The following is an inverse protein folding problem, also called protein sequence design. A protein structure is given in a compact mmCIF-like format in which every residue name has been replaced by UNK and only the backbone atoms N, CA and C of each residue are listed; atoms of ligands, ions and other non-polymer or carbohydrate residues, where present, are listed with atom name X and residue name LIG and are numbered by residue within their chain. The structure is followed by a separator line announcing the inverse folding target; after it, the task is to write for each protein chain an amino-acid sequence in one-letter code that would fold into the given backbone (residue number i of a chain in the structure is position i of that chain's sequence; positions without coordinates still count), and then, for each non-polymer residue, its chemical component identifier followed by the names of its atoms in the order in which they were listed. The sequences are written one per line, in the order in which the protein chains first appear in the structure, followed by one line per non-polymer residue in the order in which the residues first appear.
data_IF_356068016313
#
_entry.id   IF_356068016313
#
_cell.length_a   1.000
_cell.length_b   1.000
_cell.length_c   1.000
_cell.angle_alpha   90.00
_cell.angle_beta   90.00
_cell.angle_gamma   90.00
#
_symmetry.space_group_name_H-M   'P 1'
#
loop_
_entity.id
_entity.type
_entity.pdbx_description
1 polymer ?
#
# COMPACT_ATOMS: atom_id res chain seq x y z
N UNK A 1 14.29 12.87 -20.52
CA UNK A 1 14.17 13.37 -19.43
C UNK A 1 14.36 13.43 -18.53
N UNK A 2 14.87 13.67 -17.12
CA UNK A 2 14.66 13.49 -15.88
C UNK A 2 13.62 13.72 -15.26
N UNK A 3 12.89 13.11 -14.40
CA UNK A 3 12.13 12.89 -13.83
C UNK A 3 12.12 14.12 -13.28
N UNK A 4 10.31 15.17 -13.12
CA UNK A 4 9.93 16.19 -12.47
C UNK A 4 9.20 16.02 -11.26
N UNK A 5 9.15 16.87 -10.48
CA UNK A 5 8.24 16.90 -9.06
C UNK A 5 6.69 16.03 -9.42
N UNK A 6 5.98 17.10 -10.51
CA UNK A 6 4.60 16.24 -11.28
C UNK A 6 4.80 14.70 -11.51
N UNK A 7 5.83 14.20 -12.19
CA UNK A 7 6.08 13.22 -12.59
C UNK A 7 5.97 11.76 -11.49
N UNK A 8 6.42 12.63 -10.10
CA UNK A 8 6.49 11.70 -9.18
C UNK A 8 5.10 11.32 -8.57
N UNK A 9 4.31 12.45 -8.57
CA UNK A 9 2.87 12.83 -8.13
C UNK A 9 2.31 12.35 -9.03
N UNK A 10 2.19 11.60 -10.42
CA UNK A 10 1.60 11.13 -11.00
C UNK A 10 1.11 9.69 -11.43
N UNK A 11 -0.25 9.31 -11.23
CA UNK A 11 -0.36 8.14 -12.16
C UNK A 11 -0.69 8.01 -13.06
N UNK A 12 0.01 7.58 -14.10
CA UNK A 12 0.08 7.19 -15.81
C UNK A 12 -1.10 6.34 -16.14
N UNK A 13 -1.30 5.16 -15.74
CA UNK A 13 -2.07 4.05 -16.06
C UNK A 13 -1.50 3.81 -17.50
N UNK A 14 -0.40 4.00 -17.94
CA UNK A 14 0.15 3.41 -19.41
C UNK A 14 1.53 2.85 -18.77
N UNK A 15 2.04 2.66 -20.00
CA UNK A 15 3.48 2.17 -20.64
C UNK A 15 4.69 3.38 -19.73
N UNK A 16 4.24 3.83 -19.12
CA UNK A 16 5.62 4.97 -18.50
C UNK A 16 5.89 5.38 -17.03
N UNK A 17 6.83 5.02 -16.68
CA UNK A 17 7.41 5.09 -15.17
C UNK A 17 8.26 6.20 -15.14
N UNK A 18 8.46 6.87 -13.98
CA UNK A 18 9.22 7.71 -13.22
C UNK A 18 10.34 6.92 -12.56
N UNK A 19 11.70 7.48 -12.70
CA UNK A 19 12.67 7.19 -11.90
C UNK A 19 13.34 8.21 -10.98
N UNK A 20 13.38 7.73 -10.10
CA UNK A 20 14.69 8.43 -8.80
C UNK A 20 15.93 7.56 -8.50
N UNK A 21 16.46 7.60 -8.12
CA UNK A 21 17.88 7.06 -7.95
C UNK A 21 18.14 8.23 -6.61
N UNK A 22 18.23 7.63 -5.65
CA UNK A 22 18.28 8.08 -4.16
C UNK A 22 19.38 7.24 -2.82
N UNK A 23 20.33 7.96 -2.30
CA UNK A 23 21.11 7.67 -1.60
C UNK A 23 20.96 6.84 -0.70
N UNK A 24 19.99 6.24 0.07
CA UNK A 24 19.30 5.77 1.15
C UNK A 24 18.25 5.17 1.44
N UNK A 25 17.84 4.35 2.54
CA UNK A 25 16.91 4.29 2.64
C UNK A 25 15.24 5.53 3.34
N UNK A 26 16.24 6.06 3.90
CA UNK A 26 15.56 6.80 4.84
C UNK A 26 15.11 7.86 3.67
N UNK A 27 15.98 8.92 2.48
CA UNK A 27 15.33 9.14 1.34
C UNK A 27 14.60 8.94 0.11
N UNK A 28 14.32 7.49 0.17
CA UNK A 28 13.04 6.15 -0.16
C UNK A 28 12.30 6.58 0.54
N UNK A 29 11.96 6.67 1.57
CA UNK A 29 10.95 6.66 2.73
C UNK A 29 10.45 7.68 2.82
N UNK A 30 11.23 8.75 2.53
CA UNK A 30 10.57 10.10 2.34
C UNK A 30 10.19 10.63 1.62
N UNK A 31 10.41 10.04 -0.07
CA UNK A 31 9.79 10.38 -1.61
C UNK A 31 8.30 9.56 -1.53
N UNK A 32 8.44 8.14 -0.81
CA UNK A 32 7.23 7.59 -0.59
C UNK A 32 5.98 8.35 -0.26
N UNK A 33 6.58 8.86 1.18
CA UNK A 33 5.78 9.46 2.16
C UNK A 33 5.25 10.96 1.48
N UNK A 34 5.90 11.52 0.88
CA UNK A 34 5.88 12.72 -0.31
C UNK A 34 4.74 12.36 -0.92
N UNK A 35 5.22 11.33 -2.06
CA UNK A 35 4.54 11.33 -3.37
C UNK A 35 3.11 10.22 -3.51
N UNK A 36 3.51 9.51 -2.06
CA UNK A 36 2.85 7.77 -2.68
C UNK A 36 0.97 8.53 -2.01
N UNK A 37 0.31 7.30 -2.18
CA UNK A 37 -1.10 7.64 -2.73
C UNK A 37 -0.93 6.82 -0.45
N UNK A 38 -0.74 5.82 -0.42
CA UNK A 38 -1.12 4.84 0.44
C UNK A 38 -1.30 3.75 0.24
N UNK A 39 -1.28 3.28 -1.05
CA UNK A 39 -1.80 2.33 -1.55
C UNK A 39 -1.09 0.80 -1.60
N UNK A 40 -0.04 0.58 -2.44
CA UNK A 40 0.71 -0.25 -2.17
C UNK A 40 2.35 0.40 -2.62
N UNK A 41 3.21 -0.30 -1.56
CA UNK A 41 4.62 0.03 -1.42
C UNK A 41 5.47 -1.44 -1.51
N UNK A 42 6.76 -1.56 -2.49
CA UNK A 42 7.24 -2.87 -2.60
C UNK A 42 8.77 -2.35 -1.96
N UNK A 43 9.74 -2.65 -1.41
CA UNK A 43 10.72 -3.25 -1.68
C UNK A 43 11.49 -4.46 -2.10
N UNK A 44 12.80 -4.32 -2.71
CA UNK A 44 13.69 -5.28 -3.49
C UNK A 44 14.74 -5.51 -2.33
N UNK A 45 15.07 -6.07 -1.39
CA UNK A 45 16.32 -6.07 -0.47
C UNK A 45 16.75 -7.74 -0.20
N UNK A 46 17.93 -7.99 -0.28
CA UNK A 46 18.60 -9.24 0.44
C UNK A 46 18.78 -9.03 2.02
N UNK A 47 18.58 -7.45 2.42
CA UNK A 47 18.97 -6.90 3.49
C UNK A 47 17.64 -7.44 4.74
N UNK A 48 17.13 -7.85 5.90
CA UNK A 48 16.50 -8.15 6.35
C UNK A 48 16.02 -7.41 7.24
N UNK A 49 17.47 -6.25 7.47
CA UNK A 49 16.87 -4.85 8.76
C UNK A 49 16.34 -3.98 7.62
N UNK A 50 16.48 -3.55 6.72
CA UNK A 50 16.15 -2.73 5.86
C UNK A 50 14.48 -3.31 5.26
N UNK A 51 14.40 -4.75 4.76
CA UNK A 51 12.94 -5.19 4.83
C UNK A 51 11.94 -4.71 6.11
N UNK A 52 12.47 -5.15 7.31
CA UNK A 52 11.78 -4.66 8.05
C UNK A 52 11.26 -3.11 8.88
N UNK A 53 12.92 -2.34 8.55
CA UNK A 53 12.29 -0.85 8.73
C UNK A 53 11.40 -0.49 7.60
N UNK A 54 11.24 -0.74 6.27
CA UNK A 54 10.58 -0.57 5.37
C UNK A 54 8.63 -1.04 5.88
N UNK A 55 8.65 -2.40 5.90
CA UNK A 55 7.12 -2.39 6.39
C UNK A 55 7.39 -1.60 7.83
N UNK A 56 7.85 -1.19 8.79
CA UNK A 56 7.58 -0.63 9.73
C UNK A 56 6.87 0.85 9.54
N UNK A 57 7.82 1.32 8.96
CA UNK A 57 8.04 2.87 8.42
C UNK A 57 6.60 3.43 7.21
N UNK A 58 6.01 2.63 6.86
CA UNK A 58 4.87 2.75 5.81
C UNK A 58 3.58 2.50 6.30
N UNK A 59 2.96 3.53 6.03
CA UNK A 59 1.54 3.27 5.95
C UNK A 59 0.29 2.84 5.55
N UNK A 60 0.98 2.41 4.17
CA UNK A 60 0.34 2.03 2.55
C UNK A 60 -0.52 0.67 3.30
N UNK A 61 -1.98 0.71 2.46
CA UNK A 61 -2.46 -0.22 2.73
C UNK A 61 -2.25 -2.17 2.51
N UNK A 62 -1.30 -2.00 1.21
CA UNK A 62 -0.26 -3.13 1.60
C UNK A 62 1.17 -2.62 1.15
N UNK A 63 2.20 -3.57 1.87
CA UNK A 63 3.31 -3.46 1.81
C UNK A 63 4.62 -4.80 1.77
N UNK A 64 4.72 -4.58 0.29
CA UNK A 64 5.51 -6.26 0.33
C UNK A 64 7.20 -6.02 0.03
N UNK A 65 7.82 -6.87 0.53
CA UNK A 65 9.48 -7.39 0.30
C UNK A 65 9.34 -8.20 -0.81
N UNK A 66 10.09 -8.37 -1.70
CA UNK A 66 10.62 -9.20 -2.55
C UNK A 66 9.31 -9.71 -3.46
N UNK A 67 8.17 -8.89 -3.35
CA UNK A 67 6.98 -9.24 -4.04
C UNK A 67 6.76 -8.44 -4.89
N UNK A 68 5.74 -8.36 -6.56
CA UNK A 68 5.52 -7.57 -7.00
C UNK A 68 3.90 -6.60 -6.57
N UNK A 69 3.96 -5.28 -6.84
CA UNK A 69 2.94 -4.66 -6.19
C UNK A 69 1.42 -5.51 -7.24
N UNK A 70 1.49 -6.14 -8.02
CA UNK A 70 0.17 -6.59 -8.52
C UNK A 70 -0.51 -7.47 -7.51
N UNK A 71 0.00 -8.34 -6.32
CA UNK A 71 -0.95 -8.98 -6.00
C UNK A 71 -1.59 -8.47 -4.89
N UNK A 72 -1.81 -6.59 -4.67
CA UNK A 72 -2.73 -6.11 -4.04
C UNK A 72 -3.81 -6.22 -4.41
N UNK A 73 -4.66 -7.52 -4.23
CA UNK A 73 -5.83 -7.36 -4.99
C UNK A 73 -6.68 -8.85 -3.81
N UNK A 74 -7.43 -8.63 -3.72
CA UNK A 74 -8.35 -9.63 -2.86
C UNK A 74 -7.99 -11.54 -2.92
N UNK A 75 -8.50 -11.46 -4.62
CA UNK A 75 -8.41 -12.78 -4.88
C UNK A 75 -6.64 -13.46 -4.71
N UNK A 76 -6.21 -12.51 -4.99
CA UNK A 76 -4.13 -12.68 -4.83
C UNK A 76 -3.80 -12.74 -3.26
N UNK A 77 -4.76 -12.46 -2.49
CA UNK A 77 -4.35 -12.45 -1.30
C UNK A 77 -5.70 -13.47 -0.34
N UNK A 78 -6.54 -14.10 -1.17
CA UNK A 78 -7.17 -15.61 -0.39
C UNK A 78 -8.16 -14.91 0.25
N UNK A 79 -8.96 -13.85 0.10
CA UNK A 79 -10.38 -13.11 0.33
C UNK A 79 -11.06 -13.72 -0.55
N UNK A 80 -11.11 -14.70 -1.85
CA UNK A 80 -11.99 -14.88 -3.06
C UNK A 80 -12.32 -14.07 -4.01
N UNK A 81 -13.39 -12.52 -3.23
CA UNK A 81 -13.50 -11.83 -3.79
C UNK A 81 -12.75 -10.28 -3.31
N UNK A 82 -12.64 -9.32 -3.75
CA UNK A 82 -13.25 -8.14 -3.48
C UNK A 82 -14.14 -7.05 -4.00
N UNK A 83 -14.67 -5.70 -3.59
CA UNK A 83 -15.22 -4.73 -3.90
C UNK A 83 -13.98 -3.65 -4.58
N UNK A 84 -12.73 -3.76 -4.47
CA UNK A 84 -11.86 -3.14 -4.09
C UNK A 84 -11.11 -2.80 -3.29
N UNK A 85 -10.16 -2.03 -3.44
CA UNK A 85 -9.07 -1.51 -2.63
C UNK A 85 -9.24 -0.28 -1.53
N UNK A 86 -9.58 -0.27 -0.41
CA UNK A 86 -9.77 1.16 0.22
C UNK A 86 -8.46 1.41 0.72
N UNK A 87 -7.59 2.63 0.37
CA UNK A 87 -7.11 3.67 0.88
C UNK A 87 -7.32 4.58 2.57
N UNK A 88 -8.72 4.56 2.81
CA UNK A 88 -9.09 5.00 4.09
C UNK A 88 -9.23 4.13 5.26
N UNK A 89 -8.47 4.58 6.16
CA UNK A 89 -8.27 4.38 7.40
C UNK A 89 -9.21 3.87 8.43
N UNK A 90 -10.30 4.03 7.91
CA UNK A 90 -11.37 4.19 8.82
C UNK A 90 -12.30 3.10 8.19
N UNK A 91 -13.06 2.14 9.17
CA UNK A 91 -13.79 0.82 8.74
C UNK A 91 -12.96 -0.50 7.94
N UNK A 92 -12.31 -0.13 6.51
CA UNK A 92 -11.66 -1.31 6.31
C UNK A 92 -10.33 -0.48 5.10
N UNK A 93 -8.93 -0.88 5.01
CA UNK A 93 -7.86 -0.29 4.54
C UNK A 93 -7.56 -1.64 4.24
N UNK A 94 -6.91 -1.80 2.84
CA UNK A 94 -6.92 -2.42 2.01
C UNK A 94 -7.97 -3.17 1.03
N UNK A 95 -7.58 -4.73 0.31
CA UNK A 95 -8.54 -5.29 -0.08
C UNK A 95 -9.46 -5.47 0.33
N UNK A 96 -11.22 -4.93 -0.18
CA UNK A 96 -12.32 -5.20 1.04
C UNK A 96 -13.22 -6.15 -0.01
N UNK A 97 -12.85 -7.37 1.32
CA UNK A 97 -13.27 -8.78 0.74
C UNK A 97 -14.83 -8.81 1.84
N UNK A 98 -15.73 -10.08 1.97
CA UNK A 98 -16.72 -10.01 3.13
C UNK A 98 -16.96 -9.37 4.22
N UNK A 99 -16.22 -9.81 4.75
CA UNK A 99 -16.40 -9.33 6.40
C UNK A 99 -16.43 -7.71 6.38
N UNK A 100 -15.44 -6.98 4.98
CA UNK A 100 -15.70 -5.34 5.00
C UNK A 100 -16.62 -4.89 4.86
N UNK A 101 -17.82 -5.85 4.41
CA UNK A 101 -19.02 -5.11 4.45
C UNK A 101 -20.16 -5.55 5.09
N UNK A 102 -19.58 -5.65 6.67
CA UNK A 102 -20.46 -5.96 7.73
C UNK A 102 -20.05 -4.84 8.76
N UNK A 103 -21.27 -4.84 9.92
CA UNK A 103 -20.96 -3.73 10.79
C UNK A 103 -21.55 -4.54 12.08
N UNK A 104 -21.02 -3.88 13.05
CA UNK A 104 -21.20 -4.52 14.11
C UNK A 104 -22.34 -3.60 15.17
N UNK A 105 -22.99 -4.41 16.07
CA UNK A 105 -24.31 -4.27 16.87
C UNK A 105 -24.24 -4.75 18.16
N UNK A 106 -24.26 -3.92 19.17
CA UNK A 106 -24.77 -4.43 20.68
C UNK A 106 -26.36 -4.57 20.88
N UNK A 107 -26.61 -5.33 21.14
CA UNK A 107 -28.30 -6.41 21.68
C UNK A 107 -28.02 -6.20 23.28
N UNK A 108 -28.80 -5.20 24.26
CA UNK A 108 -28.39 -5.83 25.23
C UNK A 108 -29.98 -6.10 25.69
N UNK A 109 -30.14 -7.23 26.78
CA UNK A 109 -31.88 -7.17 26.96
C UNK A 109 -31.39 -7.01 28.75
N UNK A 110 -32.12 -6.34 29.09
CA UNK A 110 -32.61 -6.43 30.79
C UNK A 110 -33.24 -7.17 31.60
N UNK A 111 -33.72 -7.27 32.91
CA UNK A 111 -34.20 -7.54 33.71
C UNK A 111 -35.41 -6.75 34.29
#
# INVERSE_FOLDING_TARGET
AAASDDDYAAEFLDLILAIRVVPDLDTALAHIRQYGSDHTEVIATQDAANAERFVQSLRSAVVMVNASSRFSDGGELGLGAEIGISTTRLHSYGPMGLEALTVERFVVRGQ
#
